data_IF_967410571171
#
_entry.id   IF_967410571171
#
_cell.length_a   1.000
_cell.length_b   1.000
_cell.length_c   1.000
_cell.angle_alpha   90.00
_cell.angle_beta   90.00
_cell.angle_gamma   90.00
#
_symmetry.space_group_name_H-M   'P 1'
#
loop_
_entity.id
_entity.type
_entity.pdbx_description
1 polymer ?
#
# COMPACT_ATOMS: atom_id res chain seq x y z
N UNK A 1 -2.66 -8.18 -0.05
CA UNK A 1 -3.11 -8.54 -1.77
C UNK A 1 -1.87 -9.01 -2.75
N UNK A 2 -1.96 -9.67 -3.47
CA UNK A 2 -0.94 -10.29 -3.90
C UNK A 2 -1.04 -10.10 -5.59
N UNK A 3 0.09 -9.48 -6.00
CA UNK A 3 0.34 -8.99 -7.56
C UNK A 3 1.49 -10.33 -8.16
N UNK A 4 0.45 -11.21 -9.50
CA UNK A 4 1.66 -11.85 -10.11
C UNK A 4 2.06 -10.95 -10.81
N UNK A 5 3.38 -11.48 -11.26
CA UNK A 5 4.49 -10.22 -12.13
C UNK A 5 4.24 -10.48 -13.93
N UNK A 6 3.46 -11.80 -13.95
CA UNK A 6 2.45 -11.41 -15.50
C UNK A 6 1.47 -10.25 -15.58
N UNK A 7 1.12 -9.55 -14.88
CA UNK A 7 0.12 -7.97 -14.46
C UNK A 7 0.90 -6.97 -15.10
N UNK A 8 1.70 -6.79 -13.83
CA UNK A 8 2.64 -5.59 -13.85
C UNK A 8 3.98 -5.86 -13.05
N UNK A 9 4.91 -4.72 -13.51
CA UNK A 9 6.12 -4.54 -12.53
C UNK A 9 5.70 -3.69 -11.54
N UNK A 10 5.61 -4.65 -10.32
CA UNK A 10 5.43 -4.39 -8.81
C UNK A 10 6.30 -3.03 -8.20
N UNK A 11 7.37 -2.53 -9.17
CA UNK A 11 8.12 -1.16 -8.88
C UNK A 11 7.48 0.08 -8.98
N UNK A 12 6.46 0.14 -9.62
CA UNK A 12 5.14 1.49 -9.97
C UNK A 12 4.32 1.44 -8.79
N UNK A 13 3.93 0.05 -7.86
CA UNK A 13 2.79 0.35 -6.99
C UNK A 13 3.62 0.50 -5.63
N UNK A 14 4.66 -0.17 -5.27
CA UNK A 14 4.76 -0.11 -4.16
C UNK A 14 5.19 0.86 -3.14
N UNK A 15 5.57 2.22 -3.63
CA UNK A 15 5.52 3.25 -3.27
C UNK A 15 4.58 3.89 -2.20
N UNK A 16 5.24 4.13 -0.89
CA UNK A 16 3.68 4.21 0.33
C UNK A 16 3.04 5.70 -0.11
N UNK A 17 1.85 5.54 -0.20
CA UNK A 17 0.97 6.54 -0.32
C UNK A 17 0.26 6.68 -1.74
N UNK A 18 0.80 6.23 -2.83
CA UNK A 18 0.51 5.35 -4.11
C UNK A 18 -0.85 5.04 -3.70
N UNK A 19 -2.19 5.57 -4.31
CA UNK A 19 -3.33 4.90 -4.92
C UNK A 19 -3.64 4.32 -6.22
N UNK A 20 -4.17 2.98 -5.42
CA UNK A 20 -4.48 2.14 -6.62
C UNK A 20 -5.59 1.62 -6.28
N UNK A 21 -6.54 0.95 -7.84
CA UNK A 21 -8.18 0.53 -7.80
C UNK A 21 -7.61 -1.02 -8.25
N UNK A 22 -7.88 -1.79 -7.56
CA UNK A 22 -7.56 -3.24 -7.37
C UNK A 22 -8.86 -4.16 -7.59
N UNK A 23 -8.84 -4.88 -8.85
CA UNK A 23 -10.02 -5.79 -8.79
C UNK A 23 -9.16 -7.21 -9.00
N UNK A 24 -10.02 -8.49 -8.46
CA UNK A 24 -10.33 -9.39 -8.58
C UNK A 24 -10.31 -10.68 -7.67
N UNK A 25 -9.93 -11.86 -7.04
CA UNK A 25 -10.50 -12.80 -6.50
C UNK A 25 -10.46 -12.63 -5.06
N UNK A 26 -11.00 -12.58 -3.78
CA UNK A 26 -10.99 -12.82 -2.90
C UNK A 26 -10.75 -14.73 -2.50
N UNK A 27 -9.48 -15.28 -1.93
CA UNK A 27 -9.09 -16.06 -1.51
C UNK A 27 -8.87 -16.77 -0.42
N UNK A 28 -8.61 -17.72 0.29
CA UNK A 28 -8.03 -18.21 1.23
C UNK A 28 -6.40 -17.99 1.50
N UNK A 29 -5.87 -17.51 2.70
CA UNK A 29 -4.46 -17.01 2.42
C UNK A 29 -3.79 -18.29 2.31
N UNK A 30 -3.00 -18.72 1.32
CA UNK A 30 -1.70 -19.96 0.87
C UNK A 30 -0.97 -19.78 1.92
N UNK A 31 -0.66 -18.71 2.96
CA UNK A 31 0.31 -18.83 4.09
C UNK A 31 -0.56 -18.60 5.04
N UNK A 32 -0.07 -19.69 6.12
CA UNK A 32 -0.11 -19.44 7.39
C UNK A 32 -0.07 -18.18 7.83
N UNK A 33 -0.50 -17.13 8.14
CA UNK A 33 0.44 -15.59 8.53
C UNK A 33 -1.31 -14.70 9.50
N UNK A 34 -1.10 -13.81 9.40
CA UNK A 34 -1.36 -12.35 9.92
C UNK A 34 -2.97 -11.96 9.34
N UNK A 35 -3.58 -12.91 8.17
CA UNK A 35 -4.44 -12.70 7.25
C UNK A 35 -5.28 -14.06 7.12
N UNK A 36 -6.44 -14.14 7.48
CA UNK A 36 -7.25 -15.48 6.88
C UNK A 36 -7.74 -14.97 5.82
N UNK A 37 -7.36 -14.08 4.72
CA UNK A 37 -8.20 -14.27 3.04
C UNK A 37 -6.74 -12.98 2.63
N UNK A 38 -7.12 -13.07 1.32
CA UNK A 38 -5.81 -12.19 0.43
C UNK A 38 -6.71 -12.07 -0.77
N UNK A 39 -6.29 -10.84 -1.16
CA UNK A 39 -7.17 -10.91 -2.50
C UNK A 39 -5.92 -10.99 -3.34
N UNK A 40 -6.38 -11.92 -4.34
CA UNK A 40 -5.84 -12.18 -5.78
C UNK A 40 -5.86 -11.06 -6.69
N UNK A 41 -5.13 -10.40 -7.37
CA UNK A 41 -5.58 -9.13 -8.58
C UNK A 41 -5.52 -10.05 -9.96
N UNK A 42 -6.65 -9.29 -10.45
CA UNK A 42 -6.55 -9.70 -11.55
C UNK A 42 -6.96 -8.57 -12.50
N UNK A 43 -6.73 -7.21 -12.24
CA UNK A 43 -6.54 -5.73 -12.59
C UNK A 43 -6.43 -5.09 -11.68
N UNK A 44 -5.50 -3.97 -12.28
CA UNK A 44 -5.15 -3.13 -11.47
C UNK A 44 -5.25 -1.78 -12.41
N UNK A 45 -5.63 -0.71 -11.53
CA UNK A 45 -5.73 0.79 -12.10
C UNK A 45 -4.80 1.40 -11.14
N UNK A 46 -4.26 2.55 -12.32
CA UNK A 46 -3.09 2.96 -11.08
C UNK A 46 -3.83 4.66 -11.35
N UNK A 47 -4.24 4.98 -10.26
CA UNK A 47 -5.15 6.23 -9.68
C UNK A 47 -4.22 8.03 -9.80
N UNK A 48 -3.54 7.10 -8.22
CA UNK A 48 -2.20 8.51 -7.89
C UNK A 48 -1.31 7.79 -7.88
N UNK A 49 -0.26 8.55 -9.01
CA UNK A 49 1.29 8.39 -8.52
C UNK A 49 1.72 9.42 -7.12
N UNK A 50 2.86 8.62 -6.47
CA UNK A 50 3.26 9.54 -5.78
C UNK A 50 4.85 9.21 -6.06
N UNK A 51 6.13 10.42 -5.60
CA UNK A 51 6.82 10.95 -5.99
C UNK A 51 7.27 10.15 -4.17
N UNK A 52 7.99 9.64 -3.90
CA UNK A 52 8.71 8.52 -2.84
C UNK A 52 9.33 9.41 -2.08
N UNK A 53 10.28 10.24 -2.65
CA UNK A 53 11.00 11.40 -1.86
C UNK A 53 9.89 12.52 -1.28
N UNK A 54 9.42 12.97 -1.92
CA UNK A 54 8.18 14.34 -1.31
C UNK A 54 7.29 13.34 -0.51
N UNK A 55 7.32 12.05 -0.05
CA UNK A 55 5.94 11.91 0.56
C UNK A 55 6.20 11.53 2.35
N UNK A 56 5.75 12.44 3.17
CA UNK A 56 6.20 12.13 4.41
C UNK A 56 6.18 10.95 5.09
N UNK A 57 5.23 9.83 4.35
CA UNK A 57 5.11 8.61 5.18
C UNK A 57 6.03 8.13 5.01
N UNK A 58 6.80 7.15 5.96
CA UNK A 58 7.55 5.68 5.72
C UNK A 58 6.76 4.74 6.20
N UNK A 59 7.22 3.17 5.58
CA UNK A 59 6.78 2.01 6.29
C UNK A 59 7.48 2.10 7.80
N UNK A 60 8.27 2.62 8.27
CA UNK A 60 8.62 2.58 9.71
C UNK A 60 7.91 3.50 10.25
N UNK A 61 7.90 3.39 12.00
CA UNK A 61 7.75 4.41 13.13
C UNK A 61 7.97 5.02 12.63
N UNK A 62 7.11 6.73 12.71
CA UNK A 62 8.00 7.73 12.39
C UNK A 62 7.49 8.19 14.27
N UNK A 63 8.78 9.47 14.65
CA UNK A 63 8.22 10.24 15.42
C UNK A 63 6.93 11.20 15.32
N UNK A 64 6.67 10.96 16.89
CA UNK A 64 4.96 12.02 16.94
C UNK A 64 5.39 13.75 16.58
N UNK A 65 6.69 14.38 17.22
CA UNK A 65 7.26 15.70 16.70
C UNK A 65 7.06 15.25 15.01
N UNK A 66 7.71 14.55 14.17
CA UNK A 66 7.84 14.44 12.83
C UNK A 66 6.26 14.47 12.12
N UNK A 67 5.22 14.05 12.87
CA UNK A 67 3.91 13.70 11.83
C UNK A 67 3.28 15.09 12.62
N UNK A 68 3.53 15.97 13.95
CA UNK A 68 2.92 17.29 14.19
C UNK A 68 3.27 18.37 12.79
N UNK A 69 4.12 18.53 12.10
CA UNK A 69 4.51 18.66 10.96
C UNK A 69 3.62 18.44 9.53
N UNK A 70 3.38 17.17 9.76
CA UNK A 70 2.08 16.47 8.75
C UNK A 70 1.00 16.35 9.73
N UNK A 71 0.19 16.71 9.90
CA UNK A 71 -0.84 16.21 10.72
C UNK A 71 -2.34 16.25 9.82
N UNK A 72 -2.12 16.54 8.80
CA UNK A 72 -3.20 15.68 7.95
C UNK A 72 -2.98 14.66 7.07
N UNK A 73 -1.50 13.92 7.49
CA UNK A 73 -1.78 12.69 7.47
C UNK A 73 -1.94 12.03 8.66
N UNK A 74 -1.71 12.30 9.98
CA UNK A 74 -1.55 11.45 10.92
C UNK A 74 -2.66 10.52 10.70
N UNK A 75 -4.20 10.76 10.35
CA UNK A 75 -5.06 9.42 10.17
C UNK A 75 -5.09 8.71 9.22
N UNK A 76 -3.66 8.57 8.26
CA UNK A 76 -2.85 7.30 7.95
C UNK A 76 -2.25 6.25 8.27
N UNK A 77 -1.91 6.77 9.48
CA UNK A 77 -0.86 6.27 10.17
C UNK A 77 -1.46 5.25 11.35
N UNK A 78 -1.01 4.55 11.70
CA UNK A 78 -1.65 2.77 12.66
C UNK A 78 -1.11 3.28 14.36
N UNK A 79 -0.73 4.69 14.70
CA UNK A 79 -0.54 5.46 16.06
C UNK A 79 -1.90 5.85 16.57
#
# INVERSE_FOLDING_TARGET
>A
VLLHSSIASLSKFTSTGTSILVEGVLKESSLEGKHKIELQVEKLLHVGMVDSNKYPLSKTRLPLDFLRNYSHFRPRTTT
#
